data_IF_341389979070
#
_entry.id   IF_341389979070
#
_cell.length_a   1.000
_cell.length_b   1.000
_cell.length_c   1.000
_cell.angle_alpha   90.00
_cell.angle_beta   90.00
_cell.angle_gamma   90.00
#
_symmetry.space_group_name_H-M   'P 1'
#
loop_
_entity.id
_entity.type
_entity.pdbx_description
1 polymer ?
#
# COMPACT_ATOMS: atom_id res chain seq x y z
N UNK A 1 10.69 5.60 -11.31
CA UNK A 1 11.33 6.66 -9.93
C UNK A 1 10.24 6.64 -9.29
N UNK A 2 10.11 6.36 -7.91
CA UNK A 2 8.57 6.79 -6.70
C UNK A 2 9.09 7.97 -6.32
N UNK A 3 9.22 9.25 -6.89
CA UNK A 3 9.50 10.31 -6.36
C UNK A 3 8.50 11.08 -6.22
N UNK A 4 8.06 10.64 -5.02
CA UNK A 4 6.70 11.90 -4.80
C UNK A 4 7.01 12.98 -3.82
N UNK A 5 6.47 13.79 -4.80
CA UNK A 5 6.84 15.70 -4.41
C UNK A 5 5.61 15.76 -3.95
N UNK A 6 6.24 16.40 -1.90
CA UNK A 6 5.50 17.12 -1.63
C UNK A 6 5.25 18.80 -2.00
N UNK A 7 3.91 19.04 -2.21
CA UNK A 7 3.36 20.28 -2.75
C UNK A 7 3.38 21.30 -1.62
N UNK A 8 3.56 22.57 -1.77
CA UNK A 8 3.24 23.50 -0.64
C UNK A 8 2.10 23.48 -0.23
N UNK A 9 2.05 22.85 1.23
CA UNK A 9 0.77 23.21 1.62
C UNK A 9 -0.15 22.17 1.67
N UNK A 10 0.80 20.82 1.60
CA UNK A 10 -0.02 19.23 1.76
C UNK A 10 -0.29 19.29 3.55
N UNK A 11 -1.26 18.70 3.42
CA UNK A 11 -2.13 17.98 4.44
C UNK A 11 -1.52 17.44 5.42
N UNK A 12 -0.67 16.93 4.29
CA UNK A 12 0.40 14.97 4.81
C UNK A 12 1.65 15.51 5.29
N UNK A 13 2.33 15.34 6.38
CA UNK A 13 3.55 15.08 6.94
C UNK A 13 4.62 14.26 6.27
N UNK A 14 6.15 14.11 6.24
CA UNK A 14 6.78 13.49 6.45
C UNK A 14 6.51 11.84 6.20
N UNK A 15 6.01 12.01 7.34
CA UNK A 15 5.91 10.09 8.04
C UNK A 15 4.72 9.66 7.03
N UNK A 16 3.83 10.03 6.30
CA UNK A 16 2.47 9.98 5.46
C UNK A 16 3.26 9.40 3.98
N UNK A 17 4.12 10.54 3.82
CA UNK A 17 5.02 9.61 2.58
C UNK A 17 5.88 8.67 2.50
N UNK A 18 6.61 8.47 3.77
CA UNK A 18 7.58 7.56 4.63
C UNK A 18 6.68 6.26 4.48
N UNK A 19 5.36 6.19 4.81
CA UNK A 19 4.56 4.87 4.66
C UNK A 19 4.38 4.89 3.49
N UNK A 20 3.73 5.64 2.54
CA UNK A 20 3.62 5.27 1.28
C UNK A 20 4.11 4.58 0.74
N UNK A 21 5.69 5.34 0.73
CA UNK A 21 7.16 4.73 -0.04
C UNK A 21 7.23 3.15 0.59
N UNK A 22 7.17 2.76 1.96
CA UNK A 22 6.96 1.59 2.13
C UNK A 22 5.98 0.55 2.06
N UNK A 23 4.80 1.43 1.84
CA UNK A 23 3.47 0.86 0.61
C UNK A 23 3.87 0.18 -0.21
N UNK A 24 4.31 1.23 -1.35
CA UNK A 24 5.09 1.09 -2.68
C UNK A 24 6.26 -0.16 -3.02
N UNK A 25 7.18 0.06 -1.71
CA UNK A 25 8.39 -0.84 -1.48
C UNK A 25 8.22 -2.41 -1.61
N UNK A 26 7.17 -2.32 -0.40
CA UNK A 26 6.52 -3.76 0.09
C UNK A 26 6.00 -4.74 -1.06
N UNK A 27 5.04 -3.63 -1.67
CA UNK A 27 4.05 -4.62 -2.73
C UNK A 27 5.15 -4.93 -3.77
N UNK A 28 5.83 -4.12 -4.38
CA UNK A 28 6.94 -4.63 -5.28
C UNK A 28 7.14 -5.64 -5.26
N UNK A 29 8.15 -5.59 -3.83
CA UNK A 29 8.93 -6.53 -3.78
C UNK A 29 8.47 -7.93 -3.38
N UNK A 30 7.19 -8.14 -2.70
CA UNK A 30 6.25 -9.13 -2.83
C UNK A 30 5.77 -9.91 -4.16
N UNK A 31 5.29 -8.92 -5.40
CA UNK A 31 5.01 -9.53 -6.55
C UNK A 31 6.42 -9.76 -7.38
N UNK A 32 7.51 -9.44 -6.91
CA UNK A 32 8.41 -9.70 -7.78
C UNK A 32 9.01 -11.19 -7.01
N UNK A 33 8.85 -11.30 -5.96
CA UNK A 33 9.24 -12.24 -5.52
C UNK A 33 8.23 -13.50 -5.46
N UNK A 34 7.17 -12.99 -5.51
CA UNK A 34 5.92 -14.46 -6.11
C UNK A 34 6.05 -14.46 -7.76
N UNK A 35 6.73 -13.73 -8.62
CA UNK A 35 7.18 -14.01 -10.14
C UNK A 35 8.19 -14.83 -10.18
N UNK A 36 9.53 -14.11 -9.68
CA UNK A 36 10.61 -14.65 -9.73
C UNK A 36 11.03 -16.23 -9.01
N UNK A 37 10.34 -16.63 -8.00
CA UNK A 37 10.46 -17.42 -6.49
C UNK A 37 9.38 -18.85 -6.64
N UNK A 38 7.99 -18.29 -7.01
CA UNK A 38 6.99 -18.96 -6.69
C UNK A 38 6.37 -19.05 -7.99
N UNK A 39 7.15 -19.36 -9.48
CA UNK A 39 6.71 -19.16 -10.80
C UNK A 39 8.03 -20.27 -10.90
N UNK A 40 7.29 -21.93 -11.86
CA UNK A 40 8.57 -22.18 -12.64
C UNK A 40 7.76 -22.68 -13.77
N UNK A 41 8.33 -22.76 -15.04
CA UNK A 41 8.11 -23.17 -16.23
C UNK A 41 6.82 -22.52 -17.00
N UNK A 42 6.39 -21.19 -16.21
CA UNK A 42 4.96 -20.61 -16.81
C UNK A 42 4.49 -20.82 -15.69
N UNK A 43 4.22 -21.97 -14.81
CA UNK A 43 3.32 -22.03 -13.69
C UNK A 43 3.20 -21.48 -12.10
N UNK A 44 2.51 -21.62 -11.45
CA UNK A 44 2.52 -21.58 -10.08
C UNK A 44 2.91 -22.23 -9.61
N UNK A 45 3.73 -22.21 -8.35
CA UNK A 45 4.18 -23.59 -7.40
C UNK A 45 2.84 -23.81 -5.90
N UNK A 46 2.19 -22.98 -5.61
CA UNK A 46 1.10 -22.97 -5.01
C UNK A 46 0.17 -22.22 -5.57
N UNK A 47 -1.21 -22.85 -5.24
CA UNK A 47 -2.25 -21.89 -5.60
C UNK A 47 -2.66 -20.62 -5.33
N UNK A 48 -2.32 -20.15 -3.94
CA UNK A 48 -2.44 -18.79 -2.99
C UNK A 48 -1.51 -18.30 -3.31
N UNK A 49 -0.36 -18.31 -4.10
CA UNK A 49 0.55 -17.22 -4.36
C UNK A 49 0.24 -16.41 -5.52
N UNK A 50 -0.72 -17.29 -6.86
CA UNK A 50 -1.31 -16.40 -7.69
C UNK A 50 -2.16 -15.28 -7.05
N UNK A 51 -3.28 -16.05 -6.19
CA UNK A 51 -4.34 -14.86 -5.81
C UNK A 51 -3.33 -13.85 -5.23
N UNK A 52 -2.53 -14.79 -3.87
CA UNK A 52 -1.52 -13.07 -3.73
C UNK A 52 -0.66 -11.99 -4.45
N UNK A 53 -0.27 -12.49 -5.55
CA UNK A 53 0.06 -11.88 -6.35
C UNK A 53 -0.37 -10.48 -7.32
N UNK A 54 -1.74 -11.43 -8.15
CA UNK A 54 -2.85 -10.37 -8.20
C UNK A 54 -3.46 -9.83 -7.93
N UNK A 55 -3.60 -9.71 -6.37
CA UNK A 55 -3.60 -8.90 -5.37
C UNK A 55 -2.71 -7.64 -4.62
N UNK A 56 -1.77 -8.33 -5.53
CA UNK A 56 -0.33 -6.85 -4.75
C UNK A 56 -0.38 -6.71 -6.73
N UNK A 57 -0.62 -6.90 -7.37
CA UNK A 57 -0.54 -6.37 -8.38
C UNK A 57 -1.72 -5.45 -8.86
N UNK A 58 -3.06 -5.63 -8.07
CA UNK A 58 -4.04 -4.65 -8.24
C UNK A 58 -3.75 -3.57 -7.11
N UNK A 59 -3.23 -3.75 -6.45
CA UNK A 59 -2.69 -2.46 -5.24
C UNK A 59 -1.60 -1.90 -5.60
N UNK A 60 -0.93 -2.28 -6.74
CA UNK A 60 0.01 -1.63 -7.15
C UNK A 60 0.01 -0.67 -8.44
N UNK A 61 -1.11 -0.79 -9.30
CA UNK A 61 -1.78 -0.60 -10.26
C UNK A 61 -2.00 0.72 -9.68
N UNK A 62 -2.86 0.51 -8.58
CA UNK A 62 -3.38 1.94 -7.52
C UNK A 62 -2.58 2.52 -6.84
N UNK A 63 -1.28 2.32 -6.81
CA UNK A 63 -0.24 2.66 -6.11
C UNK A 63 0.77 3.57 -7.06
N UNK A 64 0.57 3.47 -8.58
CA UNK A 64 1.23 3.76 -9.58
C UNK A 64 0.41 5.03 -10.25
N UNK A 65 -0.96 4.86 -9.99
CA UNK A 65 -1.64 6.07 -10.79
C UNK A 65 -1.95 6.79 -9.52
N UNK A 66 -1.58 7.09 -8.19
CA UNK A 66 -2.34 7.67 -6.76
C UNK A 66 -1.28 7.05 -5.80
N UNK A 67 -0.15 7.08 -5.47
CA UNK A 67 0.82 6.79 -4.35
C UNK A 67 0.25 6.82 -3.48
N UNK A 68 -0.67 7.87 -2.62
CA UNK A 68 -1.45 7.87 -1.14
C UNK A 68 -2.97 7.43 -1.37
N UNK A 69 -3.07 6.56 -2.14
CA UNK A 69 -4.81 5.48 -2.07
C UNK A 69 -5.01 5.03 -1.00
N UNK A 70 -3.83 4.12 -0.49
CA UNK A 70 -3.70 2.97 0.52
C UNK A 70 -3.80 3.94 1.57
N UNK A 71 -3.32 5.16 1.75
CA UNK A 71 -3.01 5.77 2.96
C UNK A 71 -4.20 6.24 3.05
N UNK A 72 -5.09 6.96 2.28
CA UNK A 72 -5.98 7.41 2.01
C UNK A 72 -7.70 6.18 1.93
N UNK A 73 -7.27 5.46 1.90
CA UNK A 73 -7.90 4.31 2.30
C UNK A 73 -7.83 3.99 3.88
N UNK A 74 -7.03 3.71 4.23
CA UNK A 74 -6.52 3.45 6.14
C UNK A 74 -7.79 4.20 6.65
N UNK A 75 -7.06 5.93 6.47
CA UNK A 75 -7.77 7.01 7.28
C UNK A 75 -9.21 7.07 6.73
N UNK A 76 -10.08 6.75 5.75
CA UNK A 76 -11.28 6.46 5.74
C UNK A 76 -11.49 5.54 6.77
N UNK A 77 -11.44 4.42 6.48
CA UNK A 77 -11.64 3.34 7.43
C UNK A 77 -11.21 3.34 9.14
N UNK A 78 -10.32 4.41 9.05
CA UNK A 78 -9.58 4.46 10.80
C UNK A 78 -10.77 5.05 11.58
N UNK A 79 -11.05 4.60 13.02
CA UNK A 79 -11.90 4.58 13.25
C UNK A 79 -11.42 5.30 14.91
N UNK A 80 -10.17 6.15 14.41
CA UNK A 80 -9.36 7.03 15.36
C UNK A 80 -10.18 8.12 15.58
N UNK A 81 -10.97 9.02 14.99
CA UNK A 81 -12.52 10.47 15.46
C UNK A 81 -13.08 9.90 16.16
N UNK A 82 -13.31 8.34 16.35
CA UNK A 82 -14.43 7.62 16.96
C UNK A 82 -14.32 7.76 18.27
N UNK A 83 -12.98 6.74 18.45
CA UNK A 83 -12.29 6.36 19.71
C UNK A 83 -11.26 7.93 20.48
N UNK A 84 -11.21 8.44 19.60
CA UNK A 84 -10.72 10.17 20.21
C UNK A 84 -11.83 10.48 21.14
N UNK A 85 -12.97 10.72 20.00
CA UNK A 85 -14.23 11.16 20.65
C UNK A 85 -14.64 10.78 21.94
N UNK A 86 -14.64 8.97 21.80
CA UNK A 86 -14.67 8.29 23.54
C UNK A 86 -13.53 8.45 24.01
N UNK A 87 -12.22 8.36 24.20
CA UNK A 87 -11.48 9.02 25.14
C UNK A 87 -11.88 10.26 25.75
N UNK A 88 -12.51 11.44 25.11
CA UNK A 88 -12.81 12.75 25.31
C UNK A 88 -13.82 12.83 26.12
N UNK A 89 -14.68 11.72 25.95
CA UNK A 89 -16.19 11.96 26.99
C UNK A 89 -15.31 11.47 28.13
N UNK A 90 -16.87 12.55 29.31
CA UNK A 90 -16.70 12.92 30.12
C UNK A 90 -17.18 11.73 31.12
#
# INVERSE_FOLDING_TARGET
KLWLEQDEGDPLNDLDYLVVCGQATICYNLMKHAWDECRRDGEWLDPGTEELFEHALAEWKKLVRDPLSLLNDRKRRSRLPELKAQAEAP
#
